data_IF_840838929195
#
_entry.id   IF_840838929195
#
_cell.length_a   1.000
_cell.length_b   1.000
_cell.length_c   1.000
_cell.angle_alpha   90.00
_cell.angle_beta   90.00
_cell.angle_gamma   90.00
#
_symmetry.space_group_name_H-M   'P 1'
#
loop_
_entity.id
_entity.type
_entity.pdbx_description
1 polymer ?
#
# COMPACT_ATOMS: atom_id res chain seq x y z
N UNK A 1 7.50 -2.90 21.77
CA UNK A 1 6.66 -3.27 20.51
C UNK A 1 5.30 -3.76 21.29
N UNK A 2 4.48 -3.50 21.10
CA UNK A 2 3.20 -3.68 21.52
C UNK A 2 2.60 -5.49 21.09
N UNK A 3 2.21 -5.95 22.10
CA UNK A 3 2.01 -7.20 21.81
C UNK A 3 0.69 -7.87 20.92
N UNK A 4 0.55 -8.49 19.77
CA UNK A 4 -0.91 -8.54 18.88
C UNK A 4 -0.90 -7.65 17.69
N UNK A 5 -0.19 -6.27 17.78
CA UNK A 5 -0.33 -5.60 16.92
C UNK A 5 0.40 -5.62 15.96
N UNK A 6 -0.07 -5.68 14.80
CA UNK A 6 0.96 -5.91 13.16
C UNK A 6 1.59 -5.02 12.67
N UNK A 7 3.39 -5.62 12.56
CA UNK A 7 4.36 -4.67 12.42
C UNK A 7 4.55 -3.99 10.70
N UNK A 8 4.17 -3.21 10.19
CA UNK A 8 4.09 -2.71 8.66
C UNK A 8 5.23 -1.73 8.45
N UNK A 9 5.60 -2.31 7.27
CA UNK A 9 6.49 -1.37 6.81
C UNK A 9 6.52 -0.34 5.96
N UNK A 10 5.78 0.84 5.55
CA UNK A 10 5.54 1.81 4.45
C UNK A 10 6.35 2.47 3.55
N UNK A 11 7.03 2.08 2.19
CA UNK A 11 7.73 2.33 1.91
C UNK A 11 7.34 3.34 0.48
N UNK A 12 7.90 4.47 0.37
CA UNK A 12 7.17 5.93 -0.09
C UNK A 12 5.64 6.37 0.45
N UNK A 13 6.35 7.84 0.62
CA UNK A 13 4.87 8.67 1.63
C UNK A 13 4.87 9.59 0.62
N UNK A 14 4.26 9.81 -0.63
CA UNK A 14 3.55 10.32 -1.46
C UNK A 14 2.40 10.36 -1.08
N UNK A 15 1.13 10.77 -2.03
CA UNK A 15 -0.52 10.77 -1.43
C UNK A 15 -0.34 9.62 -1.38
N UNK A 16 -0.23 8.59 -1.63
CA UNK A 16 -1.36 7.35 -1.13
C UNK A 16 -0.21 6.69 -0.12
N UNK A 17 0.90 6.68 0.18
CA UNK A 17 1.76 6.09 1.00
C UNK A 17 1.54 6.60 2.45
N UNK A 18 1.80 8.33 2.17
CA UNK A 18 1.36 9.03 3.30
C UNK A 18 -0.31 8.95 4.27
N UNK A 19 -0.75 8.91 3.37
CA UNK A 19 -2.54 8.49 3.91
C UNK A 19 -2.31 7.05 4.42
N UNK A 20 -2.09 6.09 3.61
CA UNK A 20 -1.92 4.84 4.18
C UNK A 20 -0.76 4.64 5.84
N UNK A 21 0.06 5.04 5.56
CA UNK A 21 1.10 5.24 6.66
C UNK A 21 0.26 5.81 8.14
N UNK A 22 -0.40 6.82 7.99
CA UNK A 22 -1.09 7.64 9.16
C UNK A 22 -2.40 6.71 9.35
N UNK A 23 -3.43 6.08 8.77
CA UNK A 23 -4.42 4.99 8.96
C UNK A 23 -3.98 3.87 9.52
N UNK A 24 -3.11 3.35 8.87
CA UNK A 24 -2.19 2.36 9.71
C UNK A 24 -1.58 2.70 11.41
N UNK A 25 -1.19 3.71 11.46
CA UNK A 25 -0.42 3.52 12.93
C UNK A 25 -1.63 3.50 14.00
N UNK A 26 -2.83 4.40 13.49
CA UNK A 26 -3.96 3.98 14.63
C UNK A 26 -4.27 2.77 15.03
N UNK A 27 -4.02 1.36 14.75
CA UNK A 27 -4.14 0.26 14.27
C UNK A 27 -2.86 -0.93 14.56
N UNK A 28 -1.66 -0.39 14.17
CA UNK A 28 -0.29 -1.16 13.68
C UNK A 28 0.90 -0.34 14.12
N UNK A 29 1.88 -0.88 14.60
CA UNK A 29 3.12 -0.35 14.37
C UNK A 29 3.41 -0.24 12.67
N UNK A 30 4.35 1.51 12.81
CA UNK A 30 4.25 1.65 11.55
C UNK A 30 5.47 2.18 11.26
N UNK A 31 6.75 1.49 10.45
CA UNK A 31 7.70 2.23 9.97
C UNK A 31 7.55 2.75 8.43
N UNK A 32 7.86 3.84 8.62
CA UNK A 32 7.54 4.86 7.28
C UNK A 32 8.77 4.97 6.86
N UNK A 33 9.05 4.96 5.31
CA UNK A 33 10.42 5.24 4.68
C UNK A 33 10.65 6.05 3.27
N UNK A 34 11.39 6.75 3.42
CA UNK A 34 10.83 7.37 2.18
C UNK A 34 12.66 8.22 2.31
N UNK A 35 13.33 8.86 0.57
CA UNK A 35 14.22 9.04 0.54
C UNK A 35 13.87 10.85 0.86
N UNK A 36 13.17 11.24 0.20
CA UNK A 36 12.77 12.66 0.66
C UNK A 36 12.49 13.40 2.46
N UNK A 37 13.36 13.68 2.77
CA UNK A 37 13.40 14.46 4.35
C UNK A 37 12.10 15.25 4.36
N UNK A 38 11.82 15.85 3.97
CA UNK A 38 10.41 16.42 3.75
C UNK A 38 9.20 15.74 3.63
N UNK A 39 9.05 14.90 2.51
CA UNK A 39 8.44 14.00 3.20
C UNK A 39 8.01 13.17 4.61
N UNK A 40 9.42 12.55 4.82
CA UNK A 40 9.32 12.11 6.41
C UNK A 40 9.02 13.16 7.51
N UNK A 41 9.58 14.29 7.14
CA UNK A 41 9.20 15.27 8.30
C UNK A 41 7.82 15.82 8.06
N UNK A 42 6.95 15.53 7.71
CA UNK A 42 5.57 15.72 7.44
C UNK A 42 4.99 14.85 8.00
N UNK A 43 5.26 13.23 8.65
CA UNK A 43 4.67 12.64 8.86
C UNK A 43 4.98 11.74 10.18
N UNK A 44 6.18 12.49 10.58
CA UNK A 44 7.21 11.72 11.64
C UNK A 44 6.55 11.53 12.69
N UNK A 45 5.81 12.73 13.29
CA UNK A 45 4.82 12.67 14.54
C UNK A 45 3.49 12.03 14.56
N UNK A 46 3.01 10.88 13.24
CA UNK A 46 1.64 10.55 13.06
C UNK A 46 1.99 9.04 13.08
N UNK A 47 3.23 8.07 13.14
CA UNK A 47 3.98 7.37 12.81
C UNK A 47 4.70 6.73 13.95
N UNK A 48 4.79 5.04 14.42
CA UNK A 48 5.64 4.92 15.42
C UNK A 48 6.94 5.38 15.00
N UNK A 49 7.86 5.29 14.08
CA UNK A 49 8.77 5.19 13.34
C UNK A 49 8.80 5.67 11.90
N UNK A 50 10.08 7.28 11.44
CA UNK A 50 9.86 7.77 9.84
C UNK A 50 11.11 8.06 9.77
N UNK A 51 11.34 7.16 9.08
CA UNK A 51 13.44 7.36 8.62
C UNK A 51 13.64 7.82 6.76
N UNK A 52 14.70 8.71 6.59
CA UNK A 52 14.88 8.86 5.08
C UNK A 52 16.15 7.49 5.30
N UNK A 53 15.54 7.24 4.10
CA UNK A 53 16.50 5.88 2.98
C UNK A 53 16.31 5.88 2.05
N UNK A 54 17.26 5.43 1.29
CA UNK A 54 17.36 5.24 -0.53
C UNK A 54 16.55 3.64 -0.62
N UNK A 55 15.36 3.05 -0.64
CA UNK A 55 14.65 2.12 -0.81
C UNK A 55 15.13 1.18 -1.71
N UNK A 56 16.21 1.46 -2.57
CA UNK A 56 17.29 0.78 -3.65
C UNK A 56 18.55 0.22 -3.16
N UNK A 57 18.76 0.84 -1.97
CA UNK A 57 19.84 0.15 -1.45
C UNK A 57 19.72 -1.00 -0.09
N UNK A 58 20.12 -2.16 -0.80
CA UNK A 58 19.57 -2.91 -0.04
C UNK A 58 20.03 -3.39 1.42
N UNK A 59 21.35 -2.89 1.36
CA UNK A 59 21.69 -3.32 2.82
C UNK A 59 21.14 -2.52 3.69
N UNK A 60 20.80 -0.93 3.51
CA UNK A 60 20.53 0.17 4.55
C UNK A 60 18.76 -0.38 4.88
N UNK A 61 18.07 -1.41 3.69
CA UNK A 61 16.45 -1.57 3.88
C UNK A 61 17.21 -2.98 4.63
N UNK A 62 17.97 -4.15 4.17
CA UNK A 62 17.68 -4.78 5.41
C UNK A 62 18.03 -4.87 6.66
N UNK A 63 18.93 -3.76 6.56
CA UNK A 63 19.15 -3.08 8.40
C UNK A 63 18.06 -2.56 9.30
N UNK A 64 16.63 -2.29 8.71
CA UNK A 64 15.66 -1.97 8.68
C UNK A 64 14.53 -2.68 9.26
N UNK A 65 14.37 -3.38 8.16
CA UNK A 65 13.02 -4.34 7.32
C UNK A 65 13.74 -5.73 7.94
N UNK A 66 13.28 -6.69 8.69
CA UNK A 66 13.14 -7.93 9.02
C UNK A 66 11.91 -8.96 8.55
N UNK A 67 12.22 -10.58 8.78
CA UNK A 67 11.31 -10.94 8.45
C UNK A 67 10.13 -10.88 9.38
N UNK A 68 10.49 -10.33 10.74
CA UNK A 68 9.44 -10.01 11.73
C UNK A 68 8.40 -9.30 11.06
N UNK A 69 8.51 -8.32 10.01
CA UNK A 69 7.75 -7.05 9.36
C UNK A 69 6.34 -8.13 8.78
N UNK A 70 4.94 -7.87 9.19
CA UNK A 70 4.19 -8.96 9.17
C UNK A 70 3.90 -8.14 7.28
N UNK A 71 4.12 -7.26 6.67
CA UNK A 71 3.63 -6.57 5.79
C UNK A 71 4.84 -5.24 5.27
N UNK A 72 4.95 -5.62 4.00
CA UNK A 72 5.06 -4.17 3.47
C UNK A 72 4.20 -3.91 2.14
N UNK A 73 4.46 -2.48 2.32
CA UNK A 73 3.46 -1.48 1.11
C UNK A 73 4.90 -0.57 0.46
N UNK A 74 4.81 -0.55 -0.70
CA UNK A 74 5.80 -0.09 -1.63
C UNK A 74 5.13 0.26 -2.13
N UNK A 75 4.91 2.15 -2.56
CA UNK A 75 3.99 3.27 -2.80
C UNK A 75 5.31 4.03 -3.14
N UNK A 76 5.88 3.53 -4.44
CA UNK A 76 7.16 4.13 -5.41
C UNK A 76 6.72 4.62 -6.66
N UNK A 77 5.46 4.91 -6.79
CA UNK A 77 4.85 4.78 -8.31
C UNK A 77 5.51 6.10 -9.11
N UNK A 78 6.71 6.77 -8.20
CA UNK A 78 7.17 7.69 -9.16
C UNK A 78 8.12 7.27 -9.91
N UNK A 79 8.93 6.17 -9.33
CA UNK A 79 10.34 5.28 -10.03
C UNK A 79 10.13 4.45 -10.07
N UNK A 80 9.93 3.83 -10.99
CA UNK A 80 9.78 2.46 -12.02
C UNK A 80 10.42 1.68 -11.18
N UNK A 81 11.87 2.28 -11.43
CA UNK A 81 13.19 1.29 -11.17
C UNK A 81 13.12 0.87 -9.17
N UNK A 82 12.96 2.48 -8.69
CA UNK A 82 13.13 2.08 -7.51
C UNK A 82 11.91 1.35 -6.39
N UNK A 83 10.51 1.14 -7.33
CA UNK A 83 9.70 -0.48 -7.03
C UNK A 83 9.76 -1.20 -7.20
N UNK A 84 10.30 -1.60 -8.29
CA UNK A 84 11.05 -2.57 -8.45
C UNK A 84 12.16 -3.13 -7.89
N UNK A 85 13.22 -2.29 -7.60
CA UNK A 85 14.67 -2.76 -6.61
C UNK A 85 13.83 -3.23 -5.53
N UNK A 86 13.34 -2.26 -5.23
CA UNK A 86 12.53 -2.39 -3.57
C UNK A 86 11.63 -3.24 -3.16
N UNK A 87 11.01 -4.04 -3.86
CA UNK A 87 9.89 -5.05 -4.29
C UNK A 87 10.56 -6.72 -3.98
N UNK A 88 11.90 -6.37 -4.76
CA UNK A 88 12.78 -7.52 -4.96
C UNK A 88 13.65 -7.91 -3.53
N UNK A 89 13.80 -6.17 -3.35
CA UNK A 89 14.91 -6.48 -1.75
C UNK A 89 14.01 -6.45 -0.28
N UNK A 90 12.73 -6.37 -0.67
CA UNK A 90 11.60 -6.92 0.32
C UNK A 90 11.51 -8.51 0.31
N UNK A 91 11.31 -9.34 -1.06
CA UNK A 91 11.40 -10.20 -0.77
C UNK A 91 12.44 -11.54 -0.81
N UNK A 92 13.62 -10.53 -1.17
CA UNK A 92 15.10 -10.85 -0.57
C UNK A 92 15.20 -11.21 0.99
N UNK A 93 14.55 -10.00 1.91
CA UNK A 93 14.46 -10.15 3.25
C UNK A 93 13.63 -11.22 3.91
N UNK A 94 12.42 -11.49 3.31
CA UNK A 94 11.76 -12.39 3.52
C UNK A 94 10.57 -12.10 4.01
N UNK A 95 10.11 -10.99 3.55
CA UNK A 95 9.10 -10.34 4.00
C UNK A 95 7.64 -11.17 3.15
N UNK A 96 6.26 -11.67 3.59
CA UNK A 96 5.60 -13.07 3.52
C UNK A 96 4.37 -11.76 2.90
N UNK A 97 3.93 -10.54 2.66
CA UNK A 97 3.22 -9.75 2.44
C UNK A 97 3.81 -8.84 1.81
N UNK A 98 3.49 -8.21 0.09
CA UNK A 98 4.09 -7.89 -0.01
C UNK A 98 3.47 -7.31 -0.79
N UNK A 99 2.62 -5.74 -0.77
CA UNK A 99 1.85 -4.90 -1.82
C UNK A 99 2.47 -3.56 -2.39
N UNK A 100 2.48 -3.57 -3.40
CA UNK A 100 2.92 -3.15 -4.17
C UNK A 100 2.02 -2.39 -5.28
N UNK A 101 2.30 -0.83 -5.08
CA UNK A 101 1.66 0.19 -6.16
C UNK A 101 2.21 0.26 -7.77
N UNK A 102 1.39 -0.26 -8.30
CA UNK A 102 1.95 -0.39 -9.62
C UNK A 102 1.01 0.56 -10.63
N UNK A 103 1.77 1.35 -11.56
CA UNK A 103 1.48 2.16 -12.58
C UNK A 103 0.52 2.21 -14.14
N UNK A 104 1.17 0.76 -14.67
CA UNK A 104 0.82 0.05 -15.49
C UNK A 104 0.75 -1.33 -15.73
N UNK A 105 0.17 -2.03 -16.41
CA UNK A 105 -0.02 -3.49 -16.44
C UNK A 105 1.47 -4.38 -16.52
N UNK A 106 1.52 -3.65 -16.93
CA UNK A 106 3.26 -4.31 -17.48
C UNK A 106 3.88 -3.85 -16.29
N UNK A 107 4.06 -2.75 -15.43
CA UNK A 107 4.91 -2.43 -14.05
C UNK A 107 3.90 -3.42 -13.01
N UNK A 108 3.06 -3.64 -13.35
CA UNK A 108 2.48 -4.82 -12.10
C UNK A 108 2.79 -6.51 -12.12
N UNK A 109 2.65 -6.85 -13.29
CA UNK A 109 3.58 -7.90 -13.79
C UNK A 109 4.95 -8.38 -13.77
N UNK A 110 6.00 -7.09 -13.64
CA UNK A 110 7.04 -7.02 -13.41
C UNK A 110 7.11 -7.11 -11.83
N UNK A 111 5.98 -6.81 -11.23
CA UNK A 111 6.02 -6.12 -9.43
C UNK A 111 6.09 -7.44 -8.71
N UNK A 112 4.86 -8.35 -9.29
CA UNK A 112 4.99 -9.77 -9.43
C UNK A 112 5.50 -11.15 -9.32
N UNK A 113 6.26 -10.65 -10.30
CA UNK A 113 7.66 -11.46 -11.02
C UNK A 113 8.76 -11.01 -9.85
N UNK A 114 8.81 -9.94 -9.31
CA UNK A 114 9.92 -9.85 -8.62
C UNK A 114 9.39 -10.09 -7.03
N UNK A 115 8.40 -10.17 -6.41
CA UNK A 115 8.11 -10.90 -5.57
C UNK A 115 6.72 -10.37 -4.94
N UNK A 116 6.06 -9.57 -5.55
CA UNK A 116 4.85 -8.64 -4.55
C UNK A 116 4.11 -9.70 -4.46
N UNK A 117 3.11 -9.97 -3.63
CA UNK A 117 1.97 -10.60 -3.46
C UNK A 117 0.77 -10.37 -3.82
N UNK A 118 0.60 -8.91 -4.14
CA UNK A 118 -0.40 -8.15 -4.25
C UNK A 118 0.08 -6.69 -5.31
N UNK A 119 -0.86 -6.27 -6.52
CA UNK A 119 -0.59 -5.36 -7.28
C UNK A 119 -1.88 -4.31 -6.92
N UNK A 120 -1.37 -3.15 -6.37
CA UNK A 120 -2.25 -2.22 -6.28
C UNK A 120 -2.65 -1.19 -6.93
N UNK A 121 -3.86 -0.54 -7.43
CA UNK A 121 -3.84 0.80 -8.37
C UNK A 121 -4.99 1.69 -7.37
N UNK A 122 -4.45 2.54 -6.92
CA UNK A 122 -5.32 3.01 -5.94
C UNK A 122 -6.40 4.18 -6.67
N UNK A 123 -5.55 4.32 -7.46
CA UNK A 123 -6.62 5.51 -8.59
C UNK A 123 -7.55 4.73 -9.41
N UNK A 124 -7.34 3.65 -9.59
CA UNK A 124 -7.83 2.94 -10.99
C UNK A 124 -9.27 2.05 -9.43
N UNK A 125 -8.93 1.92 -8.79
CA UNK A 125 -9.93 1.19 -7.99
C UNK A 125 -10.41 2.41 -7.57
N UNK A 126 -10.33 3.09 -6.66
CA UNK A 126 -11.36 4.90 -6.57
C UNK A 126 -11.84 5.04 -7.56
N UNK A 127 -11.60 5.37 -8.73
CA UNK A 127 -12.00 6.01 -9.81
C UNK A 127 -13.36 4.79 -10.15
N UNK A 128 -12.91 3.64 -10.47
CA UNK A 128 -14.23 2.54 -10.31
C UNK A 128 -15.22 2.57 -9.75
N UNK A 129 -15.04 3.10 -8.07
CA UNK A 129 -16.05 2.43 -6.96
C UNK A 129 -16.32 4.04 -7.67
N UNK A 130 -16.40 4.99 -7.68
CA UNK A 130 -17.33 6.18 -7.67
C UNK A 130 -17.96 6.31 -9.09
N UNK A 131 -17.19 5.70 -9.97
CA UNK A 131 -17.77 6.07 -11.47
C UNK A 131 -19.62 4.93 -11.00
N UNK A 132 -19.03 3.38 -10.00
CA UNK A 132 -19.98 2.83 -10.08
C UNK A 132 -21.13 3.50 -9.22
N UNK A 133 -20.72 4.57 -8.42
CA UNK A 133 -21.41 4.72 -7.28
C UNK A 133 -22.63 6.15 -8.06
N UNK A 134 -22.24 6.68 -8.84
CA UNK A 134 -22.95 7.52 -9.78
C UNK A 134 -23.50 7.33 -10.93
N UNK A 135 -23.50 6.12 -11.73
CA UNK A 135 -23.72 5.36 -12.35
C UNK A 135 -25.36 4.39 -11.16
N UNK A 136 -24.87 4.32 -9.93
CA UNK A 136 -26.14 3.66 -9.76
C UNK A 136 -26.72 4.13 -8.54
N UNK A 137 -26.73 5.22 -8.17
CA UNK A 137 -27.19 6.23 -6.81
C UNK A 137 -27.85 5.00 -5.36
N UNK A 138 -28.16 3.75 -6.38
CA UNK A 138 -28.39 2.66 -4.81
C UNK A 138 -27.23 2.05 -4.48
N UNK A 139 -26.20 2.33 -5.37
CA UNK A 139 -25.08 1.37 -4.81
C UNK A 139 -24.36 2.25 -3.33
N UNK A 140 -24.04 1.09 -2.31
CA UNK A 140 -23.34 2.19 -1.13
C UNK A 140 -22.13 1.84 -1.59
N UNK A 141 -21.57 0.62 -1.75
CA UNK A 141 -19.98 0.19 -2.22
C UNK A 141 -20.11 -0.84 -2.73
N UNK A 142 -18.86 -0.90 -3.55
CA UNK A 142 -18.54 -2.25 -4.02
C UNK A 142 -17.32 -2.73 -3.78
N UNK A 143 -16.60 -3.96 -3.82
CA UNK A 143 -15.28 -4.69 -3.97
C UNK A 143 -15.29 -5.74 -4.45
N UNK A 144 -14.45 -5.37 -6.02
CA UNK A 144 -13.64 -6.12 -7.01
C UNK A 144 -13.13 -7.48 -5.98
N UNK A 145 -13.80 -8.73 -6.48
CA UNK A 145 -12.62 -9.96 -5.32
C UNK A 145 -11.80 -10.33 -6.81
N UNK A 146 -12.73 -10.55 -7.94
CA UNK A 146 -11.64 -11.12 -9.17
C UNK A 146 -12.46 -10.34 -10.47
N UNK A 147 -11.84 -10.60 -11.54
CA UNK A 147 -12.03 -10.14 -12.59
C UNK A 147 -13.72 -10.44 -12.64
N UNK A 148 -14.10 -11.13 -12.75
CA UNK A 148 -15.30 -11.39 -12.68
C UNK A 148 -16.67 -11.46 -11.76
N UNK A 149 -15.79 -10.82 -10.39
CA UNK A 149 -16.92 -10.87 -9.05
C UNK A 149 -16.86 -9.81 -8.65
N UNK A 150 -17.62 -8.92 -7.83
CA UNK A 150 -18.09 -8.16 -6.94
C UNK A 150 -18.68 -8.81 -6.11
N UNK A 151 -18.61 -7.47 -4.81
CA UNK A 151 -19.26 -7.55 -3.47
C UNK A 151 -20.18 -6.19 -4.04
N UNK A 152 -21.12 -5.62 -3.43
CA UNK A 152 -21.77 -5.28 -3.72
C UNK A 152 -22.98 -4.76 -2.49
N UNK A 153 -23.21 -3.40 -1.77
CA UNK A 153 -23.87 -2.88 -0.86
C UNK A 153 -25.34 -2.29 -1.65
N UNK A 154 -26.18 -2.56 -1.39
CA UNK A 154 -27.40 -1.54 -2.15
C UNK A 154 -28.29 -1.38 -1.04
N UNK A 155 -28.39 0.25 -1.27
CA UNK A 155 -29.34 0.72 -0.26
C UNK A 155 -31.01 0.28 -0.70
N UNK A 156 -31.82 0.31 0.12
CA UNK A 156 -33.31 -0.34 -0.08
C UNK A 156 -33.71 0.24 -0.63
N UNK A 157 -34.98 0.46 -1.98
CA UNK A 157 -35.48 1.43 -2.25
C UNK A 157 -36.63 1.80 -1.62
N UNK A 158 -36.76 3.70 -1.43
CA UNK A 158 -37.96 4.02 -1.25
C UNK A 158 -39.08 3.43 -0.96
N UNK A 159 -39.69 2.67 -2.15
CA UNK A 159 -40.97 2.00 -2.06
C UNK A 159 -40.84 0.29 -0.66
N UNK A 160 -39.83 0.51 -0.23
CA UNK A 160 -39.55 -0.89 0.47
C UNK A 160 -39.81 -0.38 1.94
N UNK A 161 -41.25 0.08 2.76
CA UNK A 161 -41.49 0.26 3.55
C UNK A 161 -42.66 -0.45 4.48
#
# INVERSE_FOLDING_TARGET
MRSGQKLICVIGLGQFGSHIARELAQHCEVLALDSSEKRVNLIVDEVQRALIIDARDFQTLSSLVTPDFDEAIVSLGESMEASILCTLHLKRIGIKTIRAKAVTEDHAAILRAVGATETIFPERETAQRLAAQIANPNLLDFIPLAEDFRVMDVAPPDSFH
#
